data_IF_832740322763
#
_entry.id   IF_832740322763
#
_cell.length_a   1.000
_cell.length_b   1.000
_cell.length_c   1.000
_cell.angle_alpha   90.00
_cell.angle_beta   90.00
_cell.angle_gamma   90.00
#
_symmetry.space_group_name_H-M   'P 1'
#
loop_
_entity.id
_entity.type
_entity.pdbx_description
1 polymer ?
#
# COMPACT_ATOMS: atom_id res chain seq x y z
N UNK A 1 39.38 -21.43 -28.64
CA UNK A 1 38.55 -19.84 -28.32
C UNK A 1 37.99 -20.44 -27.04
N UNK A 2 38.07 -20.31 -25.37
CA UNK A 2 37.38 -20.86 -24.91
C UNK A 2 36.42 -19.60 -24.25
N UNK A 3 35.07 -20.19 -24.54
CA UNK A 3 33.98 -18.95 -24.78
C UNK A 3 34.28 -17.87 -23.17
N UNK A 4 33.91 -16.50 -23.14
CA UNK A 4 34.07 -15.70 -21.72
C UNK A 4 32.92 -16.10 -20.57
N UNK A 5 31.57 -17.10 -20.88
CA UNK A 5 31.32 -18.06 -19.99
C UNK A 5 31.97 -19.06 -19.48
N UNK A 6 32.81 -19.53 -19.94
CA UNK A 6 33.46 -20.59 -18.81
C UNK A 6 34.40 -20.23 -18.20
N UNK A 7 34.42 -18.61 -17.30
CA UNK A 7 35.28 -17.87 -16.85
C UNK A 7 35.02 -17.74 -15.09
N UNK A 8 33.63 -17.92 -15.25
CA UNK A 8 32.46 -17.03 -14.21
C UNK A 8 32.63 -18.34 -13.15
N UNK A 9 33.26 -18.53 -12.67
CA UNK A 9 32.94 -19.66 -11.15
C UNK A 9 31.57 -19.28 -10.63
N UNK A 10 30.13 -20.20 -10.13
CA UNK A 10 29.08 -20.08 -9.69
C UNK A 10 28.61 -18.07 -9.57
N UNK A 11 28.27 -17.63 -10.63
CA UNK A 11 27.82 -15.83 -10.58
C UNK A 11 26.45 -16.38 -10.20
N UNK A 12 25.86 -16.32 -9.15
CA UNK A 12 24.40 -15.96 -8.89
C UNK A 12 23.95 -14.81 -9.53
N UNK A 13 23.44 -15.23 -10.83
CA UNK A 13 23.07 -14.23 -11.63
C UNK A 13 21.46 -13.47 -11.15
N UNK A 14 22.55 -12.32 -11.22
CA UNK A 14 21.36 -11.21 -10.45
C UNK A 14 20.63 -10.24 -11.63
N UNK A 15 19.69 -9.84 -11.66
CA UNK A 15 19.47 -8.68 -12.78
C UNK A 15 20.10 -7.61 -12.63
N UNK A 16 20.47 -7.60 -13.50
CA UNK A 16 21.41 -5.66 -14.07
C UNK A 16 20.64 -4.42 -13.02
N UNK A 17 19.60 -4.60 -13.34
CA UNK A 17 19.38 -3.26 -12.70
C UNK A 17 18.78 -3.66 -11.35
N UNK A 18 17.99 -4.58 -11.14
CA UNK A 18 17.13 -5.12 -9.62
C UNK A 18 17.98 -6.13 -9.11
N UNK A 19 19.29 -6.14 -8.76
CA UNK A 19 20.02 -6.32 -8.44
C UNK A 19 20.28 -6.88 -6.69
N UNK A 20 19.41 -5.74 -6.12
CA UNK A 20 19.36 -6.67 -4.86
C UNK A 20 17.84 -7.28 -4.47
N UNK A 21 16.62 -6.23 -5.53
CA UNK A 21 15.41 -7.02 -5.24
C UNK A 21 14.64 -6.47 -6.92
N UNK A 22 13.88 -7.57 -7.09
CA UNK A 22 13.21 -7.14 -8.33
C UNK A 22 11.52 -7.67 -7.72
N UNK A 23 10.66 -6.75 -7.46
CA UNK A 23 8.94 -6.07 -6.95
C UNK A 23 8.53 -6.28 -7.82
N UNK A 24 7.16 -7.28 -7.85
CA UNK A 24 5.96 -7.66 -8.52
C UNK A 24 5.36 -6.69 -8.09
N UNK A 25 4.81 -5.59 -8.59
CA UNK A 25 3.64 -4.99 -8.29
C UNK A 25 2.65 -5.25 -8.93
N UNK A 26 1.06 -5.38 -8.18
CA UNK A 26 -0.05 -5.41 -8.05
C UNK A 26 -1.31 -4.69 -7.78
N UNK A 27 -1.63 -3.87 -9.19
CA UNK A 27 -2.79 -3.05 -8.58
C UNK A 27 -3.84 -2.86 -10.22
N UNK A 28 -4.66 -1.85 -9.20
CA UNK A 28 -5.89 -1.46 -10.54
C UNK A 28 -5.69 -0.99 -11.67
N UNK A 29 -5.94 -1.05 -12.71
CA UNK A 29 -6.21 -0.76 -13.96
C UNK A 29 -6.41 0.93 -14.44
N UNK A 30 -6.81 1.22 -12.91
CA UNK A 30 -7.23 2.34 -13.03
C UNK A 30 -6.62 3.62 -11.94
N UNK A 31 -5.50 2.81 -11.39
CA UNK A 31 -4.56 3.37 -10.37
C UNK A 31 -3.32 4.53 -10.79
N UNK A 32 -3.09 5.88 -11.12
CA UNK A 32 -2.38 6.03 -11.38
C UNK A 32 -1.51 6.59 -10.36
N UNK A 33 -1.65 6.35 -9.10
CA UNK A 33 -0.66 7.14 -7.81
C UNK A 33 0.28 5.68 -7.49
N UNK A 34 -0.15 4.59 -7.38
CA UNK A 34 0.94 3.63 -6.47
C UNK A 34 2.54 3.50 -7.40
N UNK A 35 2.47 3.81 -8.69
CA UNK A 35 3.18 3.41 -10.00
C UNK A 35 4.10 4.58 -9.74
N UNK A 36 4.00 5.61 -9.68
CA UNK A 36 4.89 6.67 -9.17
C UNK A 36 5.27 6.85 -8.05
N UNK A 37 4.43 6.78 -7.25
CA UNK A 37 5.14 6.72 -5.57
C UNK A 37 5.92 5.41 -5.02
N UNK A 38 5.58 4.44 -5.82
CA UNK A 38 6.87 3.25 -5.39
C UNK A 38 8.02 3.24 -6.00
N UNK A 39 8.28 4.23 -7.67
CA UNK A 39 9.23 4.16 -8.13
C UNK A 39 10.18 5.76 -7.47
N UNK A 40 9.16 6.53 -6.80
CA UNK A 40 10.13 7.57 -6.18
C UNK A 40 10.54 7.24 -5.00
N UNK A 41 9.79 5.91 -4.11
CA UNK A 41 10.54 5.42 -2.98
C UNK A 41 11.47 4.09 -3.12
N UNK A 42 11.90 3.98 -4.70
CA UNK A 42 12.90 2.85 -4.89
C UNK A 42 14.33 3.34 -4.17
N UNK A 43 14.97 2.65 -3.73
CA UNK A 43 16.19 2.67 -3.50
C UNK A 43 16.86 1.91 -4.79
N UNK A 44 18.12 2.62 -5.12
CA UNK A 44 19.29 1.80 -6.16
C UNK A 44 19.38 0.43 -6.00
N UNK A 45 19.41 -0.38 -7.06
CA UNK A 45 19.22 -1.52 -7.19
C UNK A 45 18.54 -2.39 -6.92
N UNK A 46 16.72 -1.99 -6.46
CA UNK A 46 15.76 -2.29 -6.89
C UNK A 46 14.76 -1.69 -7.97
N UNK A 47 14.17 -3.03 -8.60
CA UNK A 47 13.23 -2.48 -9.60
C UNK A 47 11.90 -2.99 -9.23
N UNK A 48 10.95 -2.05 -10.00
CA UNK A 48 9.19 -2.47 -9.98
C UNK A 48 9.02 -2.69 -11.10
N UNK A 49 8.41 -3.89 -10.91
CA UNK A 49 7.66 -4.19 -12.72
C UNK A 49 6.12 -5.30 -12.17
N UNK A 50 4.94 -3.68 -12.80
CA UNK A 50 3.82 -3.75 -12.79
C UNK A 50 3.13 -4.54 -13.83
N UNK A 51 2.22 -5.52 -13.07
CA UNK A 51 0.84 -5.75 -13.60
C UNK A 51 -0.53 -5.48 -13.12
N UNK A 52 -1.38 -4.73 -13.84
CA UNK A 52 -2.27 -4.31 -13.78
C UNK A 52 -3.45 -5.14 -13.77
N UNK A 53 -4.65 -5.24 -12.36
CA UNK A 53 -5.31 -5.65 -12.48
C UNK A 53 -6.64 -5.05 -12.90
N UNK A 54 -7.56 -5.50 -13.99
CA UNK A 54 -7.95 -5.05 -14.89
C UNK A 54 -9.60 -4.90 -14.09
N UNK A 55 -9.47 -3.37 -14.29
CA UNK A 55 -10.75 -2.48 -12.99
C UNK A 55 -11.52 -1.94 -14.41
N UNK A 56 -13.09 -2.20 -14.48
CA UNK A 56 -13.16 -1.35 -15.45
C UNK A 56 -13.62 0.11 -14.36
N UNK A 57 -13.41 1.46 -14.70
CA UNK A 57 -13.66 2.54 -14.42
C UNK A 57 -15.58 2.88 -14.42
N UNK A 58 -15.95 2.04 -13.31
CA UNK A 58 -17.28 1.93 -13.04
C UNK A 58 -17.55 2.85 -12.26
N UNK A 59 -19.11 3.46 -11.86
CA UNK A 59 -19.32 4.77 -10.83
C UNK A 59 -19.31 3.37 -9.54
N UNK A 60 -18.59 4.23 -8.48
CA UNK A 60 -18.77 3.93 -6.74
C UNK A 60 -19.67 4.49 -6.81
N UNK A 61 -21.23 5.09 -6.22
CA UNK A 61 -21.64 5.90 -6.31
C UNK A 61 -22.70 6.07 -4.94
N UNK A 62 -22.44 4.22 -4.37
CA UNK A 62 -23.52 3.87 -3.13
C UNK A 62 -22.03 2.83 -2.81
N UNK A 63 -22.49 2.38 -1.49
CA UNK A 63 -22.09 1.40 -0.72
C UNK A 63 -22.16 -0.09 -1.43
N UNK A 64 -23.15 -0.10 -2.19
CA UNK A 64 -23.44 -1.30 -3.16
C UNK A 64 -22.50 -1.76 -4.02
N UNK A 65 -22.60 -0.06 -4.93
CA UNK A 65 -22.17 -0.06 -6.16
C UNK A 65 -20.26 -0.36 -5.82
N UNK A 66 -19.66 0.45 -4.72
CA UNK A 66 -18.31 0.63 -4.45
C UNK A 66 -18.21 -1.13 -4.25
N UNK A 67 -18.87 -2.11 -3.47
CA UNK A 67 -18.67 -3.49 -2.90
C UNK A 67 -18.39 -4.19 -4.39
N UNK A 68 -19.46 -3.94 -5.10
CA UNK A 68 -19.78 -4.49 -6.02
C UNK A 68 -18.10 -4.70 -7.19
N UNK A 69 -18.26 -3.13 -7.25
CA UNK A 69 -16.53 -2.79 -7.84
C UNK A 69 -15.56 -3.86 -7.05
N UNK A 70 -15.30 -4.20 -6.36
CA UNK A 70 -14.63 -4.26 -5.09
C UNK A 70 -14.06 -6.00 -5.38
N UNK A 71 -15.51 -6.24 -5.38
CA UNK A 71 -15.71 -7.87 -5.70
C UNK A 71 -15.05 -8.50 -7.03
N UNK A 72 -15.46 -7.45 -8.39
CA UNK A 72 -15.36 -7.27 -9.47
C UNK A 72 -13.49 -7.34 -9.54
N UNK A 73 -13.05 -6.31 -8.76
CA UNK A 73 -11.32 -6.44 -8.83
C UNK A 73 -10.85 -7.56 -8.30
N UNK A 74 -11.22 -8.19 -6.98
CA UNK A 74 -10.97 -9.23 -6.45
C UNK A 74 -11.04 -10.51 -7.27
N UNK A 75 -11.90 -10.46 -8.42
CA UNK A 75 -11.50 -11.84 -9.36
C UNK A 75 -11.01 -11.57 -10.07
N UNK A 76 -10.19 -10.30 -10.66
CA UNK A 76 -8.66 -10.37 -11.81
C UNK A 76 -7.78 -10.30 -10.78
N UNK A 77 -7.20 -10.53 -9.51
CA UNK A 77 -6.48 -10.05 -8.87
C UNK A 77 -5.49 -11.27 -9.64
N UNK A 78 -5.90 -12.46 -9.49
CA UNK A 78 -5.04 -14.15 -9.92
C UNK A 78 -3.72 -14.04 -11.04
N UNK A 79 -4.88 -13.22 -12.14
CA UNK A 79 -4.52 -13.10 -13.46
C UNK A 79 -3.08 -12.08 -13.51
N UNK A 80 -3.52 -11.57 -12.75
CA UNK A 80 -2.79 -10.25 -12.74
C UNK A 80 -1.35 -10.59 -12.04
N UNK A 81 -1.46 -11.39 -11.19
CA UNK A 81 -0.18 -12.50 -10.22
C UNK A 81 0.17 -12.73 -11.46
N UNK A 82 -0.35 -13.77 -11.78
CA UNK A 82 0.37 -15.06 -12.87
C UNK A 82 1.00 -14.16 -13.85
N UNK A 83 0.25 -13.11 -14.64
CA UNK A 83 1.04 -12.10 -15.31
C UNK A 83 2.17 -11.44 -14.33
N UNK A 84 2.49 -10.95 -13.25
CA UNK A 84 4.14 -10.40 -13.03
C UNK A 84 4.95 -11.29 -12.81
N UNK A 85 4.58 -12.93 -12.39
CA UNK A 85 5.61 -13.63 -12.10
C UNK A 85 6.13 -13.99 -12.94
N UNK A 86 6.20 -13.88 -14.81
CA UNK A 86 6.70 -14.27 -15.84
C UNK A 86 7.93 -13.20 -15.41
N UNK A 87 8.20 -12.22 -15.25
CA UNK A 87 9.21 -11.63 -14.94
C UNK A 87 10.04 -12.33 -13.53
N UNK A 88 9.25 -13.18 -12.99
CA UNK A 88 10.48 -13.63 -11.90
C UNK A 88 10.89 -12.90 -10.69
N UNK A 89 9.57 -11.79 -10.15
CA UNK A 89 9.89 -11.06 -9.55
C UNK A 89 10.59 -12.10 -7.62
N UNK A 90 11.23 -11.25 -6.50
CA UNK A 90 11.74 -11.95 -5.66
C UNK A 90 10.58 -11.98 -4.20
N UNK A 91 9.54 -10.79 -4.41
CA UNK A 91 8.71 -10.67 -3.69
C UNK A 91 7.47 -9.46 -4.25
N UNK A 92 6.51 -9.72 -3.94
CA UNK A 92 5.47 -9.24 -4.28
C UNK A 92 4.72 -7.86 -3.62
N UNK A 93 4.37 -6.97 -4.14
CA UNK A 93 3.74 -5.95 -3.73
C UNK A 93 2.41 -5.83 -3.82
N UNK A 94 1.62 -4.86 -3.20
CA UNK A 94 -0.08 -4.89 -3.63
C UNK A 94 -0.24 -3.52 -3.74
N UNK A 95 -0.72 -2.58 -4.73
CA UNK A 95 -0.89 -1.77 -5.06
C UNK A 95 -2.66 -1.24 -4.73
N UNK A 96 -3.09 -2.08 -4.15
CA UNK A 96 -4.28 -1.87 -3.98
C UNK A 96 -5.11 -2.33 -2.28
N UNK A 97 -5.95 -1.85 -1.80
CA UNK A 97 -5.79 -1.65 -0.37
C UNK A 97 -7.71 -1.66 0.06
N UNK A 98 -8.37 -1.88 -0.87
CA UNK A 98 -9.81 -2.01 -0.40
C UNK A 98 -9.73 -3.25 0.29
N UNK A 99 -9.77 -4.65 -0.77
CA UNK A 99 -9.87 -5.84 -0.64
C UNK A 99 -9.07 -6.51 0.97
N UNK A 100 -7.81 -5.95 0.72
CA UNK A 100 -7.09 -6.02 2.38
C UNK A 100 -7.74 -5.97 2.94
N UNK A 101 -8.25 -4.80 3.09
CA UNK A 101 -9.08 -4.78 4.81
C UNK A 101 -10.39 -5.49 4.99
N UNK A 102 -10.60 -6.50 3.98
CA UNK A 102 -12.11 -6.88 3.86
C UNK A 102 -11.91 -7.92 4.97
N UNK A 103 -13.18 -8.24 5.51
CA UNK A 103 -13.20 -9.36 7.03
C UNK A 103 -11.99 -9.37 8.02
N UNK A 104 -11.95 -8.05 7.99
CA UNK A 104 -10.83 -7.64 9.25
C UNK A 104 -9.69 -8.87 9.40
N UNK A 105 -8.74 -9.15 10.16
CA UNK A 105 -7.89 -9.63 9.80
C UNK A 105 -7.67 -10.90 9.38
N UNK A 106 -8.54 -11.63 9.85
CA UNK A 106 -8.98 -13.24 9.07
C UNK A 106 -9.12 -13.10 7.68
N UNK A 107 -9.81 -11.95 7.29
CA UNK A 107 -10.39 -11.68 5.82
C UNK A 107 -8.86 -11.30 4.76
N UNK A 108 -8.09 -11.08 5.81
CA UNK A 108 -6.83 -10.32 5.11
C UNK A 108 -5.95 -11.35 5.11
N UNK A 109 -5.38 -12.10 6.64
CA UNK A 109 -4.86 -13.18 6.03
C UNK A 109 -4.97 -13.96 5.06
N UNK A 110 -6.48 -14.61 4.77
CA UNK A 110 -7.18 -15.22 3.68
C UNK A 110 -6.38 -14.77 2.26
N UNK A 111 -6.34 -13.52 2.00
CA UNK A 111 -6.13 -12.84 0.79
C UNK A 111 -4.51 -13.12 0.36
N UNK A 112 -3.43 -12.78 1.34
CA UNK A 112 -2.05 -13.20 1.62
C UNK A 112 -2.24 -14.26 0.83
N UNK A 113 -2.48 -15.54 1.86
CA UNK A 113 -2.40 -16.66 1.48
C UNK A 113 -2.98 -16.75 0.47
N UNK A 114 -3.68 -16.58 -0.18
CA UNK A 114 -4.40 -16.82 -1.53
C UNK A 114 -3.64 -16.50 -2.47
N UNK A 115 -2.81 -15.44 -2.45
CA UNK A 115 -2.07 -14.76 -3.57
C UNK A 115 -0.25 -15.60 -3.32
N UNK A 116 0.33 -15.71 -1.90
CA UNK A 116 0.81 -16.46 -1.99
C UNK A 116 1.33 -18.39 -1.99
N UNK A 117 -0.20 -18.83 -2.13
CA UNK A 117 -0.03 -20.05 -2.63
C UNK A 117 -0.09 -19.93 -4.36
N UNK A 118 -0.52 -18.89 -5.02
CA UNK A 118 -0.67 -18.54 -6.01
C UNK A 118 0.87 -18.35 -6.80
N UNK A 119 1.31 -18.02 -6.14
CA UNK A 119 2.82 -17.03 -6.71
C UNK A 119 4.11 -18.05 -5.97
N UNK A 120 4.13 -18.43 -4.91
CA UNK A 120 4.70 -19.75 -4.31
C UNK A 120 6.10 -18.61 -3.64
N UNK A 121 5.96 -17.02 -3.93
CA UNK A 121 6.60 -16.28 -2.87
C UNK A 121 5.53 -15.15 -2.36
N UNK A 122 6.26 -14.65 -0.99
CA UNK A 122 5.89 -13.80 -0.28
C UNK A 122 5.61 -11.97 -0.87
N UNK A 123 4.27 -11.72 0.31
CA UNK A 123 3.54 -10.43 -0.45
C UNK A 123 3.33 -9.32 0.19
N UNK A 124 3.87 -8.38 0.13
CA UNK A 124 3.49 -6.82 1.21
C UNK A 124 2.05 -6.42 0.99
N UNK A 125 1.21 -6.18 1.93
CA UNK A 125 -0.98 -5.79 1.86
C UNK A 125 -0.73 -4.47 2.20
N UNK A 126 -1.25 -3.31 1.99
CA UNK A 126 -1.64 -2.01 2.96
C UNK A 126 -2.38 -2.17 3.96
N UNK A 127 -2.72 -3.29 4.17
CA UNK A 127 -3.64 -3.52 5.40
C UNK A 127 -2.07 -3.96 6.94
N UNK A 128 -1.58 -5.13 6.40
CA UNK A 128 -0.65 -5.69 7.45
C UNK A 128 0.20 -4.56 7.26
N UNK A 129 0.79 -4.16 6.39
CA UNK A 129 1.92 -3.07 6.20
C UNK A 129 1.36 -1.79 7.14
N UNK A 130 0.04 -1.49 7.21
CA UNK A 130 -0.05 -0.13 8.34
C UNK A 130 -0.07 -0.43 9.26
N UNK A 131 -0.45 -1.62 9.69
CA UNK A 131 -0.13 -2.19 11.15
C UNK A 131 1.08 -2.43 11.54
N UNK A 132 2.08 -3.10 10.66
CA UNK A 132 3.70 -3.22 10.75
C UNK A 132 3.95 -1.59 11.29
N UNK A 133 3.66 -0.50 10.30
CA UNK A 133 4.15 0.45 10.19
C UNK A 133 3.22 1.44 11.84
N UNK A 134 2.76 1.00 12.28
CA UNK A 134 1.88 2.08 13.30
C UNK A 134 2.75 1.23 14.85
N UNK A 135 3.04 -0.29 14.69
CA UNK A 135 3.65 -1.01 15.62
C UNK A 135 5.74 -0.43 15.76
N UNK A 136 6.20 0.16 14.94
CA UNK A 136 6.95 0.30 14.35
C UNK A 136 7.70 1.46 14.86
N UNK A 137 6.62 2.66 14.97
CA UNK A 137 6.83 3.81 15.98
C UNK A 137 6.36 3.68 17.30
N UNK A 138 5.73 2.35 17.65
CA UNK A 138 5.38 2.34 19.52
C UNK A 138 5.09 3.18 19.85
N UNK A 139 4.21 2.56 20.96
CA UNK A 139 3.29 3.78 21.58
C UNK A 139 1.75 3.84 21.00
N UNK A 140 1.81 3.88 19.98
CA UNK A 140 0.22 4.26 19.22
C UNK A 140 -1.17 3.55 19.87
N UNK A 141 -1.95 3.89 20.24
CA UNK A 141 -2.99 2.87 20.68
C UNK A 141 -4.04 3.59 19.93
N UNK A 142 -4.08 4.48 20.11
CA UNK A 142 -5.67 5.55 19.47
C UNK A 142 -5.05 6.16 18.08
N UNK A 143 -6.42 5.78 17.02
CA UNK A 143 -6.03 6.57 15.40
C UNK A 143 -6.70 6.71 15.04
N UNK A 144 -6.56 7.99 14.03
CA UNK A 144 -7.83 8.42 13.10
C UNK A 144 -7.66 7.90 11.93
N UNK A 145 -8.08 7.82 10.95
CA UNK A 145 -8.36 7.38 9.27
C UNK A 145 -8.98 8.39 8.22
N UNK A 146 -8.27 8.78 7.21
CA UNK A 146 -9.22 8.87 5.71
C UNK A 146 -8.80 7.46 4.85
N UNK A 147 -10.08 7.68 3.99
CA UNK A 147 -9.93 7.13 2.77
C UNK A 147 -10.88 7.73 1.61
N UNK A 148 -10.74 6.96 0.15
CA UNK A 148 -11.54 7.36 -0.90
C UNK A 148 -12.78 6.79 -0.79
N UNK A 149 -13.36 5.74 0.29
CA UNK A 149 -14.11 4.52 0.37
C UNK A 149 -15.84 5.01 0.80
N UNK A 150 -16.54 4.46 0.54
CA UNK A 150 -17.70 4.78 0.69
C UNK A 150 -17.87 4.22 2.22
N UNK A 151 -18.93 4.13 3.01
CA UNK A 151 -19.06 3.90 4.75
C UNK A 151 -19.04 2.55 4.62
N UNK A 152 -19.44 1.28 4.35
CA UNK A 152 -19.32 0.04 4.09
C UNK A 152 -18.16 -0.47 4.38
N UNK A 153 -17.33 0.25 3.20
CA UNK A 153 -15.34 -0.77 3.42
C UNK A 153 -14.75 0.40 4.50
N UNK A 154 -15.14 1.47 4.76
CA UNK A 154 -14.29 2.36 6.50
C UNK A 154 -14.74 1.52 6.84
N UNK A 155 -16.05 0.65 7.46
CA UNK A 155 -16.11 -0.16 8.37
C UNK A 155 -14.93 -1.29 8.44
N UNK A 156 -15.09 -2.03 7.49
CA UNK A 156 -13.71 -2.89 7.11
C UNK A 156 -12.40 -2.53 7.73
N UNK A 157 -11.83 -1.25 7.63
CA UNK A 157 -11.14 -1.11 7.68
C UNK A 157 -10.80 -0.72 9.31
N UNK A 158 -11.79 0.42 9.62
CA UNK A 158 -11.95 0.17 11.59
C UNK A 158 -12.12 -1.28 12.17
N UNK A 159 -12.64 -2.39 11.57
CA UNK A 159 -12.53 -3.68 11.88
C UNK A 159 -11.02 -4.29 12.09
N UNK A 160 -10.48 -3.80 10.87
CA UNK A 160 -9.17 -4.38 10.93
C UNK A 160 -8.49 -3.74 11.92
N UNK A 161 -8.06 -2.19 11.88
CA UNK A 161 -7.61 -2.04 13.11
C UNK A 161 -8.15 -2.19 14.47
N UNK A 162 -8.94 -2.79 14.70
CA UNK A 162 -9.41 -2.73 16.11
C UNK A 162 -9.62 -4.28 16.70
N UNK A 163 -9.32 -5.08 15.50
CA UNK A 163 -8.68 -6.54 15.61
C UNK A 163 -7.18 -6.53 15.88
N UNK A 164 -6.76 -5.28 15.31
CA UNK A 164 -5.08 -5.18 15.80
C UNK A 164 -4.72 -4.94 17.07
N UNK A 165 -5.64 -4.77 17.90
CA UNK A 165 -5.47 -3.86 19.02
C UNK A 165 -5.60 -2.20 19.24
N UNK A 166 -5.90 -1.17 18.30
CA UNK A 166 -6.15 0.08 17.63
C UNK A 166 -7.05 0.38 17.71
N UNK A 167 -7.50 1.42 18.54
CA UNK A 167 -8.36 2.08 18.88
C UNK A 167 -8.65 2.77 17.87
N UNK A 168 -9.80 2.70 16.85
CA UNK A 168 -10.05 4.15 15.74
C UNK A 168 -11.00 5.02 16.41
N UNK A 169 -10.40 6.49 16.94
CA UNK A 169 -11.16 7.50 17.15
C UNK A 169 -12.39 7.74 16.57
N UNK A 170 -11.84 8.18 15.12
CA UNK A 170 -12.96 8.65 13.97
C UNK A 170 -11.76 8.58 12.45
N UNK A 171 -13.18 8.32 11.82
CA UNK A 171 -12.92 8.09 10.43
C UNK A 171 -13.62 9.05 9.22
N UNK A 172 -12.77 9.23 8.52
CA UNK A 172 -13.70 10.22 6.91
C UNK A 172 -13.42 9.92 5.96
N UNK A 173 -14.53 9.38 5.48
CA UNK A 173 -14.78 8.65 3.78
C UNK A 173 -15.15 9.77 2.93
N UNK A 174 -14.50 9.82 1.77
CA UNK A 174 -14.35 11.01 0.92
C UNK A 174 -15.67 10.42 -0.31
N UNK A 175 -15.85 9.20 -0.42
CA UNK A 175 -17.41 8.75 -1.09
C UNK A 175 -16.58 9.06 -2.65
N UNK A 176 -15.36 8.76 -3.02
CA UNK A 176 -15.80 9.21 -4.24
C UNK A 176 -16.07 8.39 -5.50
N UNK A 177 -16.55 9.28 -6.10
CA UNK A 177 -17.35 8.55 -7.35
C UNK A 177 -17.24 7.72 -8.52
N UNK A 178 -15.84 7.72 -8.49
CA UNK A 178 -15.17 7.00 -9.57
C UNK A 178 -13.54 6.74 -8.83
N UNK A 179 -13.54 5.46 -9.62
CA UNK A 179 -12.13 4.68 -9.28
C UNK A 179 -10.80 5.43 -9.46
N UNK A 180 -11.32 5.98 -10.83
CA UNK A 180 -10.00 7.83 -11.11
C UNK A 180 -10.17 8.48 -10.94
N UNK A 181 -11.31 9.04 -10.54
CA UNK A 181 -11.54 10.26 -9.19
C UNK A 181 -10.68 10.09 -8.16
N UNK A 182 -10.32 9.11 -7.51
CA UNK A 182 -10.01 9.04 -5.96
C UNK A 182 -8.44 9.86 -6.39
N UNK A 183 -7.41 9.59 -7.70
CA UNK A 183 -6.47 10.33 -7.81
C UNK A 183 -6.55 11.94 -8.12
N UNK A 184 -8.07 12.35 -8.44
CA UNK A 184 -8.49 13.81 -8.61
C UNK A 184 -8.48 14.66 -7.25
N UNK A 185 -9.04 13.93 -6.23
CA UNK A 185 -8.92 14.85 -5.22
C UNK A 185 -7.89 15.71 -4.52
N UNK A 186 -8.32 17.52 -4.56
CA UNK A 186 -7.16 18.11 -4.26
C UNK A 186 -6.56 17.89 -2.92
N UNK A 187 -4.91 18.05 -3.00
CA UNK A 187 -4.41 17.88 -1.57
C UNK A 187 -5.05 19.15 -0.75
N UNK A 188 -5.48 20.32 -0.95
CA UNK A 188 -5.72 21.42 -0.05
C UNK A 188 -7.11 20.55 0.89
N UNK A 189 -8.25 20.14 0.17
CA UNK A 189 -8.95 19.39 1.00
C UNK A 189 -8.16 18.55 1.53
N UNK A 190 -7.45 17.28 1.35
CA UNK A 190 -6.59 16.60 2.19
C UNK A 190 -6.59 17.00 3.15
N UNK A 191 -5.46 17.93 3.18
CA UNK A 191 -5.38 18.89 4.11
C UNK A 191 -5.62 19.90 5.06
N UNK A 192 -6.57 19.95 4.81
CA UNK A 192 -8.14 20.18 5.97
C UNK A 192 -8.61 19.34 6.32
N UNK A 193 -8.62 18.48 5.97
CA UNK A 193 -9.21 17.36 6.31
C UNK A 193 -8.24 16.61 7.96
N UNK A 194 -6.60 16.39 7.33
CA UNK A 194 -5.92 16.31 8.29
C UNK A 194 -6.12 17.03 9.43
N UNK A 195 -6.03 18.58 9.51
CA UNK A 195 -5.73 19.47 10.70
C UNK A 195 -7.43 19.55 11.20
N UNK A 196 -8.59 19.64 10.50
CA UNK A 196 -10.04 19.68 11.17
C UNK A 196 -10.33 18.69 11.78
N UNK A 197 -10.47 17.56 10.99
CA UNK A 197 -11.50 16.45 10.88
C UNK A 197 -10.70 15.27 11.66
N UNK A 198 -9.47 15.07 11.46
CA UNK A 198 -8.41 14.01 11.78
C UNK A 198 -7.63 13.94 12.96
N UNK A 199 -7.15 15.23 13.37
CA UNK A 199 -6.51 15.54 14.31
C UNK A 199 -7.01 15.53 15.47
N UNK A 200 -6.04 15.88 17.02
CA UNK A 200 -6.56 16.02 18.11
C UNK A 200 -6.10 15.91 19.31
N UNK A 201 -5.97 16.01 20.61
CA UNK A 201 -5.70 15.33 21.61
C UNK A 201 -5.22 14.02 21.91
N UNK A 202 -6.49 13.65 21.80
CA UNK A 202 -6.79 11.89 21.84
C UNK A 202 -6.82 11.19 20.83
N UNK A 203 -5.73 11.31 19.66
CA UNK A 203 -5.21 10.51 18.18
C UNK A 203 -4.21 11.16 18.47
N UNK A 204 -3.36 9.49 18.46
CA UNK A 204 -1.92 9.61 18.94
C UNK A 204 -1.22 9.12 17.42
N UNK A 205 -2.09 8.49 15.98
CA UNK A 205 -1.27 8.81 14.77
C UNK A 205 -2.66 8.75 13.98
N UNK A 206 -2.42 9.79 12.45
CA UNK A 206 -2.99 9.18 11.55
C UNK A 206 -2.82 8.07 10.09
N UNK A 207 -4.11 7.62 9.71
CA UNK A 207 -3.54 6.68 8.83
C UNK A 207 -4.65 7.11 7.59
N UNK A 208 -3.80 7.38 6.28
CA UNK A 208 -4.27 7.16 5.13
C UNK A 208 -4.57 5.71 4.26
N UNK A 209 -5.39 5.44 4.20
CA UNK A 209 -5.74 4.01 3.49
C UNK A 209 -6.32 4.47 2.04
N UNK A 210 -6.14 3.73 0.90
CA UNK A 210 -6.89 4.30 -0.10
C UNK A 210 -4.97 4.49 -1.28
N UNK A 211 -4.89 3.55 -1.83
CA UNK A 211 -3.81 3.40 -2.79
C UNK A 211 -3.63 4.48 -3.91
N UNK A 212 -5.01 4.72 -4.07
CA UNK A 212 -5.20 6.04 -5.72
C UNK A 212 -5.24 7.38 -5.43
N UNK A 213 -5.21 7.46 -3.86
CA UNK A 213 -5.27 8.96 -3.02
C UNK A 213 -3.87 9.41 -3.22
N UNK A 214 -3.76 10.34 -3.07
CA UNK A 214 -2.16 10.51 -3.73
C UNK A 214 -1.86 11.18 -1.93
N UNK A 215 -1.21 10.89 -1.22
CA UNK A 215 -0.96 11.21 -0.08
C UNK A 215 0.88 11.13 0.61
N UNK A 216 1.19 10.59 0.09
CA UNK A 216 2.77 10.39 0.33
C UNK A 216 3.38 11.32 0.50
N UNK A 217 3.39 12.35 -0.28
CA UNK A 217 4.65 13.80 0.10
C UNK A 217 3.76 14.08 1.61
N UNK A 218 2.62 14.47 1.31
CA UNK A 218 1.48 15.13 2.07
C UNK A 218 1.61 14.62 3.36
N UNK A 219 1.65 13.10 4.19
CA UNK A 219 1.52 12.48 5.03
C UNK A 219 3.01 12.69 5.82
N UNK A 220 4.14 12.90 4.90
CA UNK A 220 5.52 13.51 5.11
C UNK A 220 5.11 14.40 5.80
N UNK A 221 4.85 15.38 5.16
CA UNK A 221 4.74 17.24 5.39
C UNK A 221 3.92 16.90 6.69
N UNK A 222 2.12 16.55 6.82
CA UNK A 222 1.68 16.39 7.90
C UNK A 222 2.27 16.09 9.20
N UNK A 223 3.09 14.99 9.24
CA UNK A 223 4.02 14.26 10.58
C UNK A 223 5.04 15.83 11.39
N UNK A 224 5.50 16.56 10.32
CA UNK A 224 5.86 17.61 10.51
C UNK A 224 5.17 18.90 11.50
N UNK A 225 4.13 18.91 10.87
CA UNK A 225 3.21 20.01 11.49
C UNK A 225 2.23 19.63 12.50
N UNK A 226 1.90 18.30 12.44
CA UNK A 226 0.69 18.24 13.73
C UNK A 226 1.72 17.61 14.56
N UNK A 227 3.41 16.94 14.82
CA UNK A 227 3.92 16.46 15.50
C UNK A 227 3.76 14.99 16.20
N UNK A 228 3.21 14.39 15.37
CA UNK A 228 2.46 12.93 15.25
C UNK A 228 2.43 12.10 13.85
N UNK A 229 2.95 10.92 13.71
CA UNK A 229 2.47 10.02 12.92
C UNK A 229 1.70 10.12 11.71
N UNK A 230 1.90 10.45 10.57
CA UNK A 230 0.75 10.71 9.54
C UNK A 230 1.68 9.30 8.84
N UNK A 231 0.47 8.54 8.02
CA UNK A 231 1.04 6.76 7.55
C UNK A 231 0.42 6.97 6.43
N UNK A 232 0.65 7.35 4.69
CA UNK A 232 0.45 6.96 4.02
C UNK A 232 0.69 5.39 3.87
N UNK A 233 -0.42 4.80 3.43
CA UNK A 233 -0.82 3.20 3.03
C UNK A 233 0.52 2.86 1.57
N UNK A 234 0.72 4.02 1.12
CA UNK A 234 1.85 3.23 -0.21
C UNK A 234 3.26 3.47 0.57
N UNK A 235 3.38 4.68 1.16
CA UNK A 235 4.69 4.56 2.12
C UNK A 235 4.55 3.28 2.81
N UNK A 236 4.07 3.07 3.70
CA UNK A 236 3.94 1.40 4.63
C UNK A 236 4.30 0.26 4.15
N UNK A 237 3.60 0.25 2.91
CA UNK A 237 3.34 -0.96 1.79
C UNK A 237 4.59 -1.08 1.55
N UNK A 238 5.17 -0.22 1.01
CA UNK A 238 6.52 -0.31 -0.02
C UNK A 238 7.46 -0.25 1.32
N UNK A 239 7.63 0.18 2.22
CA UNK A 239 8.20 0.63 3.26
C UNK A 239 8.59 -1.18 4.07
N UNK A 240 7.40 -1.46 4.38
CA UNK A 240 7.57 -3.37 4.50
C UNK A 240 7.91 -4.17 3.65
N UNK A 241 7.65 -4.13 2.24
CA UNK A 241 8.35 -4.48 1.17
C UNK A 241 9.87 -4.43 1.37
N UNK A 242 10.51 -3.48 1.54
CA UNK A 242 11.93 -3.21 1.34
C UNK A 242 12.26 -4.10 2.43
N UNK A 243 11.73 -3.82 4.01
CA UNK A 243 12.05 -4.31 5.17
C UNK A 243 12.41 -5.97 5.14
N UNK A 244 11.05 -6.39 4.76
CA UNK A 244 10.92 -7.84 4.19
C UNK A 244 12.33 -8.74 3.60
N UNK A 245 12.36 -7.95 2.90
CA UNK A 245 14.07 -8.28 2.04
C UNK A 245 15.25 -7.61 2.57
N UNK A 246 15.21 -7.32 3.41
CA UNK A 246 16.27 -7.20 4.13
C UNK A 246 16.83 -5.32 3.38
N UNK A 247 16.69 -4.66 2.79
CA UNK A 247 16.61 -3.42 2.17
C UNK A 247 16.69 -2.18 3.46
N UNK A 248 17.10 -1.45 4.35
CA UNK A 248 17.39 -1.08 5.24
C UNK A 248 17.53 0.37 4.74
N UNK A 249 17.39 1.18 3.76
CA UNK A 249 17.63 1.86 2.90
C UNK A 249 17.01 3.36 3.69
N UNK A 250 17.63 4.50 4.14
CA UNK A 250 16.94 4.95 4.94
C UNK A 250 16.47 6.63 3.85
N UNK A 251 15.48 6.55 3.39
CA UNK A 251 14.87 7.63 2.67
C UNK A 251 14.16 8.87 3.14
N UNK A 252 14.57 10.21 2.82
CA UNK A 252 14.33 11.68 3.07
C UNK A 252 13.19 11.97 2.09
N UNK A 253 11.89 12.53 2.71
CA UNK A 253 10.82 13.41 2.33
C UNK A 253 9.64 12.38 2.00
N UNK A 254 9.52 11.08 2.88
CA UNK A 254 8.29 10.14 2.34
C UNK A 254 8.66 10.27 3.97
N UNK A 255 8.53 10.88 4.88
CA UNK A 255 8.00 10.72 6.01
C UNK A 255 8.78 9.83 7.03
N UNK A 256 8.57 9.18 8.14
CA UNK A 256 9.80 9.08 9.43
C UNK A 256 9.86 7.82 9.05
N UNK A 257 8.75 7.11 8.56
CA UNK A 257 8.65 5.61 8.45
C UNK A 257 9.65 5.14 7.41
N UNK A 258 10.31 5.52 6.63
CA UNK A 258 11.31 5.50 5.52
C UNK A 258 12.78 6.11 5.81
N UNK A 259 13.19 7.56 6.43
CA UNK A 259 13.81 7.84 7.25
C UNK A 259 14.33 7.51 8.44
N UNK A 260 13.71 6.55 9.20
CA UNK A 260 14.26 6.34 10.95
C UNK A 260 13.89 4.66 11.19
N UNK A 261 12.87 4.40 10.49
CA UNK A 261 12.46 2.83 10.78
C UNK A 261 13.17 1.67 9.82
#
# INVERSE_FOLDING_TARGET
EMCIRDRIGERIMTDVQGYRAKFGVIGPSTNTIVQPDFDDMRPRGVTNHYSRIYTPDSDAISNETFMAGTLTIAENVIDAVRSVMTCSPDYLVMGMSAITFYGGIKGADAFVKKVEDESGIRISVGSHSTAAALDAYGGIKRLSFISPYYPVANAEVKQFFEDNGFEVVRDVCLQCPRWTGIAEEPEDTLRKILREELDGDDVDAIVQVGTNLSMVRLAAEAEVWLGKPVIAINTATYWHALRENGINDRMKGFGRLLSDF
#
